data_IF_389506722953
#
_entry.id   IF_389506722953
#
_cell.length_a   1.000
_cell.length_b   1.000
_cell.length_c   1.000
_cell.angle_alpha   90.00
_cell.angle_beta   90.00
_cell.angle_gamma   90.00
#
_symmetry.space_group_name_H-M   'P 1'
#
loop_
_entity.id
_entity.type
_entity.pdbx_description
1 polymer ?
#
# COMPACT_ATOMS: atom_id res chain seq x y z
N UNK A 1 8.28 15.61 -4.76
CA UNK A 1 8.81 16.03 -3.26
C UNK A 1 8.35 17.32 -2.21
N UNK A 2 7.29 17.25 -1.77
CA UNK A 2 6.95 18.65 -1.11
C UNK A 2 7.96 19.50 -0.16
N UNK A 3 8.62 20.43 -0.52
CA UNK A 3 9.55 20.91 0.45
C UNK A 3 9.11 21.14 1.74
N UNK A 4 9.86 20.98 3.00
CA UNK A 4 9.73 20.67 3.99
C UNK A 4 9.66 21.93 4.97
N UNK A 5 8.26 22.31 5.68
CA UNK A 5 7.86 23.42 5.58
C UNK A 5 8.45 23.91 7.35
N UNK A 6 8.77 25.20 7.30
CA UNK A 6 8.75 26.09 8.99
C UNK A 6 7.77 26.12 9.59
N UNK A 7 7.41 25.88 10.85
CA UNK A 7 6.24 26.29 11.44
C UNK A 7 6.13 27.36 12.23
N UNK A 8 5.89 28.40 11.09
CA UNK A 8 6.11 29.98 11.09
C UNK A 8 3.97 30.12 11.05
N UNK A 9 3.45 29.30 10.54
CA UNK A 9 1.91 29.63 10.42
C UNK A 9 1.05 28.66 11.61
N UNK A 10 -0.06 28.96 12.52
CA UNK A 10 -0.51 28.12 13.34
C UNK A 10 -1.28 27.19 12.42
N UNK A 11 -1.17 26.87 11.02
CA UNK A 11 -1.69 25.90 10.85
C UNK A 11 -0.85 25.44 9.45
N UNK A 12 -1.41 24.18 8.94
CA UNK A 12 -0.26 23.70 7.80
C UNK A 12 -0.87 24.41 6.28
N UNK A 13 -0.61 23.24 5.35
CA UNK A 13 -0.45 24.39 3.65
C UNK A 13 -2.14 23.27 3.78
N UNK A 14 -2.84 22.71 4.15
CA UNK A 14 -4.15 22.45 4.37
C UNK A 14 -5.39 22.52 5.56
N UNK A 15 -5.20 23.68 5.56
CA UNK A 15 -5.72 24.46 6.91
C UNK A 15 -5.58 23.78 8.33
N UNK A 16 -5.55 22.49 8.60
CA UNK A 16 -4.90 21.85 9.75
C UNK A 16 -4.89 22.78 10.87
N UNK A 17 -4.97 22.78 11.70
CA UNK A 17 -4.71 23.24 12.88
C UNK A 17 -3.05 22.36 13.88
N UNK A 18 -2.59 23.48 14.12
CA UNK A 18 -1.20 23.15 15.02
C UNK A 18 -1.00 23.56 16.36
N UNK A 19 -0.95 23.12 17.49
CA UNK A 19 -0.37 21.66 17.35
C UNK A 19 -0.89 19.88 17.59
N UNK A 20 -2.26 20.15 16.99
CA UNK A 20 -2.70 19.17 17.36
C UNK A 20 -2.63 18.26 16.28
N UNK A 21 -2.40 18.48 14.82
CA UNK A 21 -1.80 17.64 13.75
C UNK A 21 -0.41 17.56 13.48
N UNK A 22 0.55 18.32 14.29
CA UNK A 22 1.98 18.50 14.09
C UNK A 22 2.30 17.25 14.50
N UNK A 23 3.82 16.60 13.89
CA UNK A 23 4.34 15.99 13.89
C UNK A 23 5.97 15.92 14.18
N UNK A 24 6.35 16.65 14.89
CA UNK A 24 8.27 16.87 14.82
C UNK A 24 9.02 15.51 14.89
N UNK A 25 9.80 15.56 14.33
CA UNK A 25 10.82 14.67 13.85
C UNK A 25 12.10 14.93 15.13
N UNK A 26 12.85 13.87 15.07
CA UNK A 26 14.24 14.22 15.98
C UNK A 26 15.20 15.02 14.96
N UNK A 27 15.34 15.25 13.99
CA UNK A 27 16.14 15.71 12.99
C UNK A 27 15.51 17.30 12.81
N UNK A 28 14.69 18.10 14.17
CA UNK A 28 14.00 19.36 13.70
C UNK A 28 13.15 19.31 12.84
N UNK A 29 12.94 18.97 12.21
CA UNK A 29 11.62 18.58 11.12
C UNK A 29 10.23 18.69 11.54
N UNK A 30 9.12 19.18 10.91
CA UNK A 30 8.08 18.23 11.42
C UNK A 30 6.82 18.69 10.11
N UNK A 31 5.81 18.22 10.34
CA UNK A 31 4.89 17.58 9.39
C UNK A 31 3.45 17.67 10.19
N UNK A 32 2.45 17.72 9.18
CA UNK A 32 1.20 17.54 9.85
C UNK A 32 0.83 16.22 9.14
N UNK A 33 0.32 15.22 10.47
CA UNK A 33 -0.55 13.91 10.52
C UNK A 33 -0.94 13.52 9.79
N UNK A 34 -2.03 14.63 9.41
CA UNK A 34 -3.78 14.94 8.61
C UNK A 34 -3.45 15.09 7.56
N UNK A 35 -2.22 15.71 6.84
CA UNK A 35 -1.84 15.67 5.02
C UNK A 35 -0.88 14.57 5.02
N UNK A 36 -0.26 13.92 5.66
CA UNK A 36 0.58 12.49 5.62
C UNK A 36 -0.55 11.27 5.50
N UNK A 37 -1.62 11.54 6.25
CA UNK A 37 -2.53 10.75 5.80
C UNK A 37 -3.16 10.61 5.01
N UNK A 38 -3.60 12.30 4.29
CA UNK A 38 -4.67 12.07 2.90
C UNK A 38 -3.47 11.80 1.72
N UNK A 39 -2.37 11.64 1.44
CA UNK A 39 -1.43 11.67 0.68
C UNK A 39 -1.39 10.30 -0.08
N UNK A 40 -1.82 9.02 0.80
CA UNK A 40 -2.27 7.94 0.14
C UNK A 40 -3.65 7.38 0.39
N UNK A 41 -4.50 7.71 -0.73
CA UNK A 41 -5.86 6.71 -1.08
C UNK A 41 -5.30 5.98 -1.85
N UNK A 42 -5.37 4.61 -1.46
CA UNK A 42 -5.47 2.86 -1.92
C UNK A 42 -6.72 3.09 -3.56
N UNK A 43 -5.82 3.10 -4.17
CA UNK A 43 -6.60 2.96 -6.02
C UNK A 43 -8.01 1.84 -5.93
N UNK A 44 -9.13 2.10 -6.09
CA UNK A 44 -10.00 0.63 -5.68
C UNK A 44 -9.62 0.20 -6.47
N UNK A 45 -9.29 -0.95 -6.26
CA UNK A 45 -8.49 -2.69 -7.58
C UNK A 45 -9.51 -2.79 -8.31
N UNK A 46 -9.03 -2.83 -9.44
CA UNK A 46 -9.66 -3.41 -11.19
C UNK A 46 -10.32 -4.59 -10.38
N UNK A 47 -11.59 -5.21 -10.42
CA UNK A 47 -11.80 -6.37 -10.32
C UNK A 47 -11.35 -7.32 -11.65
N UNK A 48 -11.63 -6.73 -12.82
CA UNK A 48 -11.47 -7.68 -13.66
C UNK A 48 -10.24 -7.80 -13.80
N UNK A 49 -8.84 -7.17 -13.69
CA UNK A 49 -8.17 -7.36 -13.36
C UNK A 49 -7.27 -8.07 -12.61
N UNK A 50 -7.91 -8.58 -11.27
CA UNK A 50 -8.27 -9.65 -10.55
C UNK A 50 -8.55 -10.93 -11.07
N UNK A 51 -9.67 -10.83 -11.76
CA UNK A 51 -10.30 -11.80 -12.10
C UNK A 51 -9.25 -12.85 -13.03
N UNK A 52 -8.96 -12.19 -14.09
CA UNK A 52 -7.76 -12.54 -15.15
C UNK A 52 -6.75 -13.32 -14.55
N UNK A 53 -6.15 -12.37 -13.43
CA UNK A 53 -4.84 -12.38 -12.80
C UNK A 53 -5.07 -14.08 -11.92
N UNK A 54 -6.27 -14.15 -11.68
CA UNK A 54 -6.67 -15.48 -10.50
C UNK A 54 -6.37 -16.23 -11.64
N UNK A 55 -7.20 -16.43 -13.13
CA UNK A 55 -7.43 -17.40 -13.76
C UNK A 55 -5.78 -17.56 -14.94
N UNK A 56 -4.97 -16.98 -14.85
CA UNK A 56 -3.64 -17.23 -15.54
C UNK A 56 -3.28 -16.29 -16.56
N UNK A 57 -4.26 -15.52 -16.41
CA UNK A 57 -3.59 -13.86 -17.41
C UNK A 57 -3.61 -13.12 -16.60
N UNK A 58 -2.78 -12.56 -15.88
CA UNK A 58 -2.55 -11.29 -15.26
C UNK A 58 -2.62 -10.49 -16.01
N UNK A 59 -2.49 -9.09 -15.54
CA UNK A 59 -1.91 -7.84 -16.71
C UNK A 59 -0.70 -7.37 -15.79
N UNK A 60 -0.11 -6.97 -17.45
CA UNK A 60 1.35 -6.51 -16.82
C UNK A 60 1.61 -5.66 -15.85
N UNK A 61 0.90 -5.21 -14.94
CA UNK A 61 0.84 -4.51 -13.63
C UNK A 61 -0.31 -5.28 -12.86
N UNK A 62 -0.23 -5.13 -11.77
CA UNK A 62 -0.88 -5.39 -10.68
C UNK A 62 -0.39 -4.25 -9.51
N UNK A 63 -1.28 -3.55 -8.81
CA UNK A 63 -1.48 -3.04 -7.85
C UNK A 63 -1.08 -3.94 -6.78
N UNK A 64 -0.19 -2.80 -5.41
CA UNK A 64 -0.21 -3.86 -4.61
C UNK A 64 -1.54 -4.40 -4.00
N UNK A 65 -2.74 -4.14 -4.03
CA UNK A 65 -3.84 -4.30 -3.15
C UNK A 65 -4.60 -5.61 -4.41
N UNK A 66 -4.55 -5.19 -5.56
CA UNK A 66 -4.84 -6.25 -6.32
C UNK A 66 -3.96 -7.58 -6.08
N UNK A 67 -2.50 -7.39 -6.07
CA UNK A 67 -1.73 -8.53 -5.89
C UNK A 67 -2.11 -9.54 -4.94
N UNK A 68 -2.33 -8.45 -3.49
CA UNK A 68 -2.61 -9.18 -2.10
C UNK A 68 -4.22 -10.28 -2.12
N UNK A 69 -5.17 -9.52 -3.25
CA UNK A 69 -6.03 -9.93 -3.57
C UNK A 69 -5.89 -11.49 -4.15
N UNK A 70 -5.08 -11.39 -4.86
CA UNK A 70 -4.86 -12.39 -6.55
C UNK A 70 -4.39 -13.60 -5.33
N UNK A 71 -3.19 -13.27 -4.67
CA UNK A 71 -1.95 -14.23 -3.68
C UNK A 71 -2.84 -14.62 -2.83
N UNK A 72 -4.15 -14.43 -2.19
CA UNK A 72 -4.88 -14.69 -1.33
C UNK A 72 -5.96 -16.13 -2.39
N UNK A 73 -6.50 -15.58 -3.22
CA UNK A 73 -7.65 -16.46 -3.92
C UNK A 73 -6.37 -17.69 -4.13
N UNK A 74 -5.07 -17.54 -4.80
CA UNK A 74 -4.71 -18.86 -5.00
C UNK A 74 -4.47 -19.66 -4.10
N UNK A 75 -3.89 -18.88 -2.90
CA UNK A 75 -3.62 -19.60 -1.33
C UNK A 75 -4.69 -20.24 -1.39
N UNK A 76 -5.80 -19.70 -1.08
CA UNK A 76 -7.00 -20.90 -0.64
C UNK A 76 -7.50 -21.82 -1.92
N UNK A 77 -6.94 -21.67 -3.03
CA UNK A 77 -6.90 -22.81 -3.88
C UNK A 77 -5.75 -23.92 -3.32
N UNK A 78 -5.11 -23.64 -2.36
CA UNK A 78 -4.03 -24.54 -1.93
C UNK A 78 -2.92 -24.59 -3.05
N UNK A 79 -2.39 -23.28 -4.21
CA UNK A 79 -0.94 -23.40 -4.64
C UNK A 79 0.36 -22.80 -3.69
N UNK A 80 1.03 -23.55 -3.93
CA UNK A 80 2.66 -23.14 -3.30
C UNK A 80 2.79 -21.94 -3.50
N UNK A 81 3.58 -21.03 -2.80
CA UNK A 81 4.16 -19.62 -2.76
C UNK A 81 4.97 -19.43 -4.41
N UNK A 82 5.97 -20.57 -4.39
CA UNK A 82 6.24 -20.56 -5.95
C UNK A 82 5.51 -20.74 -7.02
N UNK A 83 4.56 -20.92 -7.34
CA UNK A 83 3.64 -21.58 -8.17
C UNK A 83 2.68 -19.71 -8.29
N UNK A 84 2.36 -19.64 -7.13
CA UNK A 84 1.94 -18.38 -7.37
C UNK A 84 3.22 -17.03 -7.56
N UNK A 85 4.29 -17.11 -7.35
CA UNK A 85 4.88 -16.33 -8.00
C UNK A 85 5.35 -16.08 -9.06
N UNK A 86 5.43 -17.33 -9.95
CA UNK A 86 5.24 -17.87 -11.00
C UNK A 86 4.27 -17.03 -11.66
N UNK A 87 2.67 -17.67 -10.92
CA UNK A 87 1.81 -17.23 -11.66
C UNK A 87 1.24 -15.82 -11.88
N UNK A 88 1.91 -14.77 -10.93
CA UNK A 88 1.62 -12.87 -10.61
C UNK A 88 2.77 -12.53 -10.88
N UNK A 89 3.90 -13.34 -11.45
CA UNK A 89 4.80 -12.75 -12.15
C UNK A 89 5.93 -12.27 -11.44
N UNK A 90 5.87 -12.22 -9.86
CA UNK A 90 6.46 -11.67 -8.93
C UNK A 90 7.56 -13.13 -7.96
N UNK A 91 8.31 -12.35 -6.84
CA UNK A 91 9.03 -12.86 -6.08
C UNK A 91 8.22 -14.26 -5.12
N UNK A 92 8.76 -15.44 -5.13
CA UNK A 92 8.26 -15.95 -3.62
C UNK A 92 8.35 -15.32 -1.92
N UNK A 93 9.16 -14.43 -2.08
CA UNK A 93 9.76 -13.74 -0.80
C UNK A 93 8.15 -12.55 -0.64
N UNK A 94 7.58 -12.17 -1.70
CA UNK A 94 6.59 -10.98 -1.67
C UNK A 94 5.52 -12.20 -1.24
N UNK A 95 5.24 -13.03 -1.83
CA UNK A 95 4.16 -13.94 -2.00
C UNK A 95 3.94 -14.30 -0.08
N UNK A 96 5.32 -14.78 0.36
CA UNK A 96 5.12 -15.22 2.27
C UNK A 96 4.94 -13.75 2.74
N UNK A 97 5.67 -12.36 2.27
CA UNK A 97 5.43 -10.93 3.02
C UNK A 97 3.78 -10.95 3.08
N UNK A 98 3.08 -11.35 1.91
CA UNK A 98 1.80 -11.21 1.68
C UNK A 98 0.95 -12.38 2.44
N UNK A 99 0.91 -13.15 2.64
CA UNK A 99 0.49 -14.60 3.43
C UNK A 99 0.61 -13.81 5.26
N UNK A 100 2.07 -13.73 5.79
CA UNK A 100 2.42 -13.14 6.59
C UNK A 100 1.46 -11.97 7.56
N UNK A 101 1.19 -10.84 6.55
CA UNK A 101 0.51 -10.01 6.66
C UNK A 101 -1.02 -10.25 7.03
N UNK A 102 -1.60 -11.02 5.91
CA UNK A 102 -2.79 -11.30 6.06
C UNK A 102 -3.33 -12.29 7.50
N UNK A 103 -2.31 -13.34 7.87
CA UNK A 103 -2.11 -13.69 9.20
C UNK A 103 -2.31 -13.10 10.32
N UNK A 104 -1.94 -11.83 10.28
CA UNK A 104 -1.66 -11.08 10.83
C UNK A 104 -2.78 -9.88 11.46
N UNK A 105 -3.32 -9.90 10.51
CA UNK A 105 -5.02 -9.05 9.91
C UNK A 105 -5.84 -9.54 10.95
#
# INVERSE_FOLDING_TARGET
MGVPWRATRPTCKHSHPFPEHLRRLPNGWAYCRECDRLKYVPATPDESAVVRAVTGDPPARLTPRERAIVVRSLTDRGLSARLIAEHVRCTPRTVHRIRNRAAAA
#
